data_IF_424454168568
#
_entry.id   IF_424454168568
#
_cell.length_a   1.000
_cell.length_b   1.000
_cell.length_c   1.000
_cell.angle_alpha   90.00
_cell.angle_beta   90.00
_cell.angle_gamma   90.00
#
_symmetry.space_group_name_H-M   'P 1'
#
loop_
_entity.id
_entity.type
_entity.pdbx_description
1 polymer ?
#
# COMPACT_ATOMS: atom_id res chain seq x y z
N UNK A 1 21.78 23.65 -19.17
CA UNK A 1 21.75 23.83 -17.66
C UNK A 1 21.50 21.72 -17.17
N UNK A 2 22.37 21.22 -15.91
CA UNK A 2 22.29 20.17 -16.04
C UNK A 2 21.44 20.01 -14.34
N UNK A 3 20.11 19.35 -14.95
CA UNK A 3 19.23 18.87 -13.65
C UNK A 3 19.50 18.75 -12.27
N UNK A 4 20.58 17.95 -12.87
CA UNK A 4 21.48 17.71 -11.00
C UNK A 4 21.91 18.30 -10.51
N UNK A 5 22.22 19.74 -11.07
CA UNK A 5 23.14 20.96 -10.57
C UNK A 5 22.02 21.69 -9.45
N UNK A 6 20.69 21.30 -10.05
CA UNK A 6 19.51 22.25 -9.39
C UNK A 6 18.91 21.30 -8.08
N UNK A 7 18.56 19.73 -8.48
CA UNK A 7 18.69 18.79 -7.32
C UNK A 7 19.62 19.11 -6.18
N UNK A 8 21.04 19.20 -6.29
CA UNK A 8 21.73 19.58 -5.36
C UNK A 8 21.69 20.87 -4.73
N UNK A 9 21.63 21.60 -5.47
CA UNK A 9 21.35 23.63 -5.07
C UNK A 9 20.24 23.58 -4.25
N UNK A 10 19.15 22.79 -4.73
CA UNK A 10 17.68 23.29 -3.74
C UNK A 10 17.17 21.55 -2.86
N UNK A 11 18.49 20.62 -2.54
CA UNK A 11 18.46 19.98 -1.81
C UNK A 11 17.08 19.13 -2.08
N UNK A 12 16.88 18.92 -3.52
CA UNK A 12 15.48 18.52 -3.75
C UNK A 12 15.39 17.06 -4.76
N UNK A 13 14.92 15.98 -4.48
CA UNK A 13 15.14 14.71 -4.32
C UNK A 13 14.32 14.76 -5.75
N UNK A 14 13.48 15.05 -6.46
CA UNK A 14 13.27 15.07 -7.93
C UNK A 14 13.07 16.66 -8.20
N UNK A 15 12.99 16.64 -9.96
CA UNK A 15 12.64 17.81 -10.30
C UNK A 15 11.77 17.62 -11.22
N UNK A 16 10.63 18.23 -11.86
CA UNK A 16 9.65 18.36 -12.66
C UNK A 16 10.11 19.71 -13.26
N UNK A 17 10.07 19.46 -14.62
CA UNK A 17 10.20 20.47 -15.58
C UNK A 17 8.80 20.50 -16.49
N UNK A 18 8.02 22.26 -16.81
CA UNK A 18 7.03 21.88 -17.31
C UNK A 18 7.91 23.72 -18.55
N UNK A 19 6.76 23.10 -19.61
CA UNK A 19 7.40 24.58 -20.55
C UNK A 19 5.91 24.19 -20.76
N UNK A 20 5.74 26.03 -21.66
CA UNK A 20 5.36 25.79 -22.59
C UNK A 20 5.43 27.02 -24.00
N UNK A 21 4.88 26.52 -25.38
CA UNK A 21 5.39 27.49 -26.06
C UNK A 21 4.17 27.53 -27.38
N UNK A 22 4.49 28.70 -27.91
CA UNK A 22 3.08 28.23 -28.80
C UNK A 22 3.18 28.02 -29.99
N UNK A 23 2.10 27.17 -30.89
CA UNK A 23 2.28 25.79 -31.51
C UNK A 23 2.31 26.17 -33.51
N UNK A 24 1.97 27.87 -33.39
CA UNK A 24 2.55 29.00 -34.71
C UNK A 24 0.85 28.68 -35.53
N UNK A 25 0.27 28.02 -34.84
CA UNK A 25 -1.27 28.07 -35.63
C UNK A 25 -1.93 28.61 -34.09
N UNK A 26 -1.61 29.06 -33.48
CA UNK A 26 -2.73 30.13 -32.55
C UNK A 26 -3.28 29.11 -31.16
N UNK A 27 -2.24 28.29 -30.96
CA UNK A 27 -2.22 27.01 -30.34
C UNK A 27 -1.12 27.01 -28.92
N UNK A 28 -0.96 26.38 -28.31
CA UNK A 28 0.06 26.43 -27.08
C UNK A 28 0.65 25.11 -26.81
N UNK A 29 1.39 24.82 -27.24
CA UNK A 29 2.24 23.39 -26.52
C UNK A 29 2.36 23.66 -25.17
N UNK A 30 1.81 22.64 -24.58
CA UNK A 30 2.93 22.28 -23.23
C UNK A 30 2.88 21.15 -22.96
N UNK A 31 4.24 21.01 -22.92
CA UNK A 31 5.12 19.78 -22.11
C UNK A 31 5.57 19.96 -20.65
N UNK A 32 5.50 18.68 -20.00
CA UNK A 32 6.02 18.19 -18.50
C UNK A 32 7.27 16.86 -18.81
N UNK A 33 7.94 17.15 -17.81
CA UNK A 33 9.00 15.96 -17.57
C UNK A 33 9.21 16.30 -16.48
N UNK A 34 9.35 14.99 -15.69
CA UNK A 34 10.04 14.67 -14.57
C UNK A 34 9.65 13.52 -14.01
N UNK A 35 10.60 13.19 -12.56
CA UNK A 35 9.96 12.43 -11.87
C UNK A 35 9.56 12.96 -10.47
N UNK A 36 8.83 12.20 -9.84
CA UNK A 36 7.92 12.63 -8.48
C UNK A 36 8.21 11.24 -7.63
N UNK A 37 7.67 11.78 -6.39
CA UNK A 37 7.38 10.62 -5.31
C UNK A 37 6.54 9.11 -6.07
N UNK A 38 5.39 10.30 -6.81
CA UNK A 38 4.35 8.89 -7.06
C UNK A 38 4.77 8.48 -8.53
N UNK A 39 5.78 8.50 -9.19
CA UNK A 39 6.19 7.94 -10.19
C UNK A 39 6.16 9.08 -11.53
N UNK A 40 6.60 8.85 -12.84
CA UNK A 40 7.09 9.31 -13.68
C UNK A 40 6.28 9.95 -14.45
N UNK A 41 6.39 11.36 -14.35
CA UNK A 41 5.14 12.65 -15.27
C UNK A 41 5.52 12.37 -16.59
N UNK A 42 5.04 12.37 -17.76
CA UNK A 42 5.25 12.64 -18.87
C UNK A 42 4.07 13.15 -19.82
N UNK A 43 4.18 14.22 -20.16
CA UNK A 43 3.09 15.82 -20.98
C UNK A 43 3.71 15.66 -21.91
N UNK A 44 2.62 15.73 -23.09
CA UNK A 44 3.12 16.66 -23.92
C UNK A 44 1.65 16.92 -24.88
N UNK A 45 0.75 18.01 -24.86
CA UNK A 45 -0.09 18.54 -25.63
C UNK A 45 -0.18 19.62 -26.13
N UNK A 46 -0.98 19.36 -27.32
CA UNK A 46 -1.53 21.11 -28.20
C UNK A 46 -2.66 21.43 -27.38
N UNK A 47 -2.61 22.66 -26.74
CA UNK A 47 -4.36 23.48 -26.55
C UNK A 47 -4.45 24.45 -27.46
N UNK A 48 -5.55 24.55 -28.17
CA UNK A 48 -5.97 25.16 -28.84
C UNK A 48 -7.31 26.13 -28.70
N UNK A 49 -7.68 27.50 -28.45
CA UNK A 49 -9.19 28.06 -28.16
C UNK A 49 -9.90 28.18 -29.49
N UNK A 50 -11.14 27.88 -29.79
CA UNK A 50 -12.22 28.14 -30.57
C UNK A 50 -11.98 28.91 -31.36
N UNK A 51 -11.71 30.26 -30.75
CA UNK A 51 -11.01 31.43 -31.23
C UNK A 51 -9.60 31.90 -32.18
N UNK A 52 -9.04 30.88 -31.73
CA UNK A 52 -7.63 30.50 -32.47
C UNK A 52 -6.78 31.99 -31.87
N UNK A 53 -6.98 32.46 -30.46
CA UNK A 53 -6.32 33.71 -29.87
C UNK A 53 -5.21 32.64 -29.28
N UNK A 54 -3.78 33.08 -28.84
CA UNK A 54 -2.96 32.91 -28.30
C UNK A 54 -2.95 32.88 -26.88
N UNK A 55 -3.41 33.90 -26.54
CA UNK A 55 -4.29 34.55 -25.11
C UNK A 55 -5.21 33.45 -24.64
N UNK A 56 -6.20 32.95 -25.39
CA UNK A 56 -7.37 32.19 -24.83
C UNK A 56 -6.47 30.67 -24.74
N UNK A 57 -5.92 30.48 -25.99
CA UNK A 57 -5.25 29.14 -26.04
C UNK A 57 -4.49 29.09 -24.74
N UNK A 58 -3.54 29.51 -23.96
CA UNK A 58 -2.56 29.48 -23.26
C UNK A 58 -3.16 29.29 -21.60
N UNK A 59 -4.74 29.97 -21.79
CA UNK A 59 -5.06 30.42 -20.50
C UNK A 59 -6.08 28.96 -20.12
N UNK A 60 -6.52 28.71 -21.71
CA UNK A 60 -7.03 26.89 -21.93
C UNK A 60 -5.97 26.11 -21.55
N UNK A 61 -4.86 26.18 -21.88
CA UNK A 61 -3.91 24.98 -21.84
C UNK A 61 -2.89 25.21 -19.97
N UNK A 62 -3.51 26.33 -19.34
CA UNK A 62 -2.91 27.08 -18.05
C UNK A 62 -4.26 25.60 -16.92
N UNK A 63 -5.13 26.02 -17.45
CA UNK A 63 -6.15 25.31 -16.73
C UNK A 63 -5.93 23.70 -16.85
N UNK A 64 -6.10 23.44 -18.21
CA UNK A 64 -6.11 21.89 -18.66
C UNK A 64 -4.92 21.31 -17.58
N UNK A 65 -3.65 21.97 -17.74
CA UNK A 65 -2.13 21.67 -17.40
C UNK A 65 -2.51 21.68 -15.63
N UNK A 66 -3.29 21.89 -15.04
CA UNK A 66 -3.04 21.85 -13.69
C UNK A 66 -4.37 21.00 -12.97
N UNK A 67 -5.41 20.77 -13.70
CA UNK A 67 -6.57 19.59 -13.66
C UNK A 67 -5.95 18.85 -13.80
N UNK A 68 -5.01 18.02 -14.89
CA UNK A 68 -4.73 17.14 -15.02
C UNK A 68 -3.06 16.40 -14.18
N UNK A 69 -2.33 17.46 -13.53
CA UNK A 69 -2.22 17.39 -12.45
C UNK A 69 -2.50 17.05 -11.21
N UNK A 70 -3.43 17.79 -10.59
CA UNK A 70 -4.13 17.04 -9.35
C UNK A 70 -4.88 15.80 -9.69
N UNK A 71 -5.54 15.63 -10.89
CA UNK A 71 -5.48 14.24 -11.05
C UNK A 71 -4.85 13.29 -11.22
N UNK A 72 -3.70 12.96 -12.14
CA UNK A 72 -2.55 11.85 -12.04
C UNK A 72 -1.82 12.13 -10.40
N UNK A 73 -2.00 13.22 -9.53
CA UNK A 73 -1.55 13.12 -8.49
C UNK A 73 -2.21 12.48 -7.41
N UNK A 74 -3.73 12.67 -7.92
CA UNK A 74 -4.56 11.83 -6.48
C UNK A 74 -4.67 10.67 -7.53
N UNK A 75 -4.76 10.40 -8.47
CA UNK A 75 -4.71 9.11 -8.93
C UNK A 75 -3.82 8.31 -8.50
N UNK A 76 -2.34 8.60 -8.75
CA UNK A 76 -1.22 7.81 -8.49
C UNK A 76 -1.00 7.77 -6.79
N UNK A 77 -1.55 8.95 -5.93
CA UNK A 77 -1.28 8.72 -4.53
C UNK A 77 -2.61 7.29 -4.17
N UNK A 78 -3.63 7.40 -5.10
CA UNK A 78 -4.45 6.69 -4.67
C UNK A 78 -4.09 4.99 -5.14
N UNK A 79 -3.15 4.91 -5.78
CA UNK A 79 -2.83 3.53 -6.44
C UNK A 79 -1.43 3.16 -5.12
N UNK A 80 -0.79 4.01 -4.69
CA UNK A 80 0.23 3.48 -3.92
C UNK A 80 -0.36 3.13 -2.53
N UNK A 81 -1.49 3.90 -2.03
CA UNK A 81 -2.34 3.35 -1.32
C UNK A 81 -2.55 1.99 -1.27
N UNK A 82 -3.37 1.54 -1.76
CA UNK A 82 -4.31 0.00 -2.73
C UNK A 82 -2.73 -0.62 -2.68
N UNK A 83 -1.65 -0.19 -2.89
CA UNK A 83 -0.62 -1.16 -3.10
C UNK A 83 -0.14 -1.92 -2.02
N UNK A 84 -0.05 -1.01 -0.79
CA UNK A 84 0.34 -0.97 0.59
C UNK A 84 -0.33 -1.95 1.24
N UNK A 85 -2.06 -1.62 1.05
CA UNK A 85 -2.87 -2.41 1.73
C UNK A 85 -2.81 -4.21 0.92
N UNK A 86 -2.68 -4.13 -0.45
CA UNK A 86 -2.73 -5.23 -0.76
C UNK A 86 -1.20 -5.74 -0.68
N UNK A 87 -0.34 -5.08 -0.19
CA UNK A 87 0.98 -6.04 0.12
C UNK A 87 1.17 -6.20 1.77
N UNK A 88 0.40 -5.29 2.53
CA UNK A 88 0.00 -5.84 3.88
C UNK A 88 -0.99 -6.89 4.05
N UNK A 89 -2.02 -7.51 3.34
CA UNK A 89 -3.21 -8.44 3.12
C UNK A 89 -2.24 -9.41 3.00
N UNK A 90 -1.20 -9.37 1.72
CA UNK A 90 -0.53 -10.69 1.03
C UNK A 90 0.88 -10.71 2.14
N UNK A 91 0.34 -9.71 2.89
CA UNK A 91 2.17 -10.38 4.02
C UNK A 91 1.57 -11.85 4.78
N UNK A 92 2.73 -12.76 4.32
CA UNK A 92 2.75 -13.92 4.96
C UNK A 92 4.07 -13.60 6.10
N UNK A 93 3.17 -14.07 7.64
CA UNK A 93 3.97 -13.57 8.73
C UNK A 93 4.56 -15.20 9.71
N UNK A 94 5.07 -15.46 10.33
CA UNK A 94 4.89 -16.97 11.33
C UNK A 94 5.16 -16.02 12.75
N UNK A 95 4.92 -17.03 13.31
CA UNK A 95 4.83 -16.61 15.00
C UNK A 95 5.09 -17.75 15.87
N UNK A 96 5.56 -17.57 16.78
CA UNK A 96 5.76 -18.35 17.95
C UNK A 96 4.54 -18.40 18.69
N UNK A 97 3.80 -19.42 19.17
CA UNK A 97 2.09 -19.19 19.87
C UNK A 97 2.32 -19.93 21.06
N UNK A 98 1.87 -19.73 22.23
CA UNK A 98 1.41 -20.93 23.32
C UNK A 98 0.19 -20.79 22.83
N UNK A 99 -0.13 -22.29 22.68
CA UNK A 99 -2.17 -22.63 23.08
C UNK A 99 -2.13 -23.36 24.40
N UNK A 100 -2.64 -22.72 25.49
CA UNK A 100 -2.97 -24.11 26.74
C UNK A 100 -4.14 -24.97 26.23
N UNK A 101 -4.15 -25.53 26.77
CA UNK A 101 -5.42 -26.80 26.97
C UNK A 101 -5.41 -27.34 28.12
N UNK A 102 -6.10 -28.31 28.47
CA UNK A 102 -6.00 -29.03 29.75
C UNK A 102 -6.08 -30.46 29.13
N UNK A 103 -6.15 -30.93 28.12
CA UNK A 103 -6.19 -32.62 27.39
C UNK A 103 -5.95 -32.26 26.00
N UNK A 104 -5.44 -33.75 24.90
CA UNK A 104 -5.48 -33.95 24.39
C UNK A 104 -6.94 -33.49 23.29
N UNK A 105 -7.76 -33.70 23.88
CA UNK A 105 -9.37 -34.06 23.32
C UNK A 105 -9.43 -32.26 22.76
N UNK A 106 -9.50 -31.56 23.75
CA UNK A 106 -9.19 -30.02 23.62
C UNK A 106 -7.90 -29.67 22.49
N UNK A 107 -7.06 -29.98 22.65
CA UNK A 107 -5.76 -29.79 21.55
C UNK A 107 -6.34 -29.68 20.34
N UNK A 108 -6.87 -31.30 20.14
CA UNK A 108 -7.79 -31.72 19.09
C UNK A 108 -8.53 -30.11 18.36
N UNK A 109 -9.61 -30.07 19.02
CA UNK A 109 -10.64 -29.47 18.99
C UNK A 109 -9.77 -27.37 18.76
N UNK A 110 -9.20 -27.43 19.71
CA UNK A 110 -8.46 -26.00 19.01
C UNK A 110 -7.49 -26.18 18.15
N UNK A 111 -6.53 -26.93 17.42
CA UNK A 111 -5.81 -27.10 16.29
C UNK A 111 -6.86 -27.04 15.24
N UNK A 112 -7.91 -27.77 14.80
CA UNK A 112 -8.81 -27.70 13.93
C UNK A 112 -9.96 -26.30 13.77
N UNK A 113 -9.74 -25.57 14.58
CA UNK A 113 -10.34 -24.48 15.15
C UNK A 113 -9.38 -23.15 14.15
N UNK A 114 -8.26 -23.34 14.74
CA UNK A 114 -6.98 -22.03 14.64
C UNK A 114 -7.00 -22.84 12.99
N UNK A 115 -6.87 -23.98 12.37
CA UNK A 115 -6.60 -24.39 11.33
C UNK A 115 -7.83 -23.91 10.34
N UNK A 116 -8.55 -23.81 11.08
CA UNK A 116 -9.77 -23.37 9.73
C UNK A 116 -10.49 -21.93 9.58
N UNK A 117 -9.45 -21.44 10.74
CA UNK A 117 -9.47 -19.23 10.66
C UNK A 117 -9.11 -18.99 9.78
N UNK A 118 -10.07 -18.20 8.54
CA UNK A 118 -9.55 -17.55 7.44
C UNK A 118 -7.81 -16.85 7.95
N UNK A 119 -7.22 -16.50 6.73
CA UNK A 119 -5.84 -16.22 6.99
C UNK A 119 -4.94 -16.74 7.90
N UNK A 120 -5.35 -18.17 8.21
CA UNK A 120 -4.49 -18.92 8.54
C UNK A 120 -3.55 -19.97 7.40
N UNK A 121 -2.71 -20.44 7.25
CA UNK A 121 -1.81 -20.94 6.29
C UNK A 121 -1.14 -22.39 6.72
N UNK A 122 -0.71 -22.18 7.68
CA UNK A 122 -0.01 -22.94 8.20
C UNK A 122 0.40 -23.43 10.20
N UNK A 123 0.23 -24.71 10.96
CA UNK A 123 0.48 -24.76 12.10
C UNK A 123 1.56 -25.75 12.02
N UNK A 124 2.55 -25.39 12.68
CA UNK A 124 3.74 -26.88 13.29
C UNK A 124 4.01 -26.26 14.33
N UNK A 125 3.10 -27.82 15.22
CA UNK A 125 3.70 -28.32 16.59
C UNK A 125 5.19 -28.15 16.66
N UNK A 126 5.70 -27.14 17.50
CA UNK A 126 7.27 -27.11 18.51
C UNK A 126 7.86 -27.78 19.54
N UNK A 127 6.60 -27.64 20.14
CA UNK A 127 6.66 -28.92 21.30
C UNK A 127 5.14 -29.03 22.16
N UNK A 128 4.70 -29.78 22.60
CA UNK A 128 3.45 -30.37 22.96
C UNK A 128 4.04 -31.27 24.38
N UNK A 129 3.26 -30.67 25.58
CA UNK A 129 2.68 -30.96 26.57
C UNK A 129 1.52 -31.57 27.25
N UNK A 130 1.18 -31.92 28.20
CA UNK A 130 0.05 -32.37 28.75
C UNK A 130 -0.89 -30.96 29.19
N UNK A 131 -0.23 -30.46 29.15
CA UNK A 131 -1.37 -28.81 29.44
C UNK A 131 -0.89 -27.49 28.07
N UNK A 132 -0.52 -27.75 27.29
CA UNK A 132 0.11 -26.47 26.06
C UNK A 132 0.71 -27.04 25.03
N UNK A 133 0.77 -25.84 24.25
CA UNK A 133 1.51 -26.41 23.06
C UNK A 133 2.35 -25.13 22.06
N UNK A 134 3.55 -25.61 22.29
CA UNK A 134 4.11 -24.37 21.40
C UNK A 134 4.06 -24.72 19.72
N UNK A 135 3.71 -23.56 19.01
CA UNK A 135 3.42 -23.77 17.79
C UNK A 135 3.76 -22.27 16.93
N UNK A 136 4.42 -23.26 15.72
CA UNK A 136 4.84 -21.96 14.89
C UNK A 136 3.94 -22.04 13.87
N UNK A 137 3.03 -20.87 13.99
CA UNK A 137 1.55 -20.45 13.47
C UNK A 137 2.17 -19.39 11.67
N UNK A 138 1.42 -19.85 11.28
CA UNK A 138 1.56 -19.26 9.58
C UNK A 138 0.39 -18.55 9.20
N UNK A 139 0.45 -17.12 9.34
CA UNK A 139 -0.47 -16.36 8.97
C UNK A 139 -0.06 -14.97 8.11
N UNK A 140 -1.89 -15.03 7.08
CA UNK A 140 -1.85 -13.87 6.11
C UNK A 140 -2.93 -12.93 6.75
N UNK A 141 -1.52 -11.33 6.27
CA UNK A 141 -2.21 -10.89 6.22
C UNK A 141 -1.38 -9.25 8.00
N UNK A 142 -2.29 -8.22 7.71
CA UNK A 142 -1.99 -7.46 8.89
C UNK A 142 -2.29 -8.24 10.51
N UNK A 143 -1.51 -7.96 11.07
CA UNK A 143 -1.71 -8.41 12.49
C UNK A 143 -2.99 -8.31 13.17
N UNK A 144 -3.70 -7.25 12.74
CA UNK A 144 -4.75 -6.87 13.36
C UNK A 144 -6.14 -6.86 12.74
N UNK A 145 -5.59 -7.42 11.57
CA UNK A 145 -6.53 -7.82 10.65
C UNK A 145 -6.83 -9.72 11.29
N UNK A 146 -5.66 -9.79 11.65
CA UNK A 146 -5.64 -11.48 12.08
C UNK A 146 -6.01 -11.86 13.55
N UNK A 147 -5.90 -10.53 14.25
CA UNK A 147 -6.43 -10.74 15.98
C UNK A 147 -8.33 -10.30 15.13
N UNK A 148 -8.78 -10.06 14.63
CA UNK A 148 -9.93 -9.92 14.44
C UNK A 148 -10.55 -10.84 13.79
N UNK A 149 -9.96 -11.61 12.91
CA UNK A 149 -10.57 -13.03 12.42
C UNK A 149 -10.17 -14.25 13.46
N UNK A 150 -9.40 -14.27 14.07
CA UNK A 150 -9.22 -15.29 15.43
C UNK A 150 -10.30 -14.84 16.33
N UNK A 151 -10.86 -13.79 16.59
CA UNK A 151 -12.07 -13.56 17.65
C UNK A 151 -13.50 -13.72 16.77
N UNK A 152 -13.50 -13.79 15.45
CA UNK A 152 -14.54 -14.14 14.63
C UNK A 152 -14.74 -15.81 14.66
N UNK A 153 -13.45 -16.05 14.84
CA UNK A 153 -13.78 -17.59 14.74
C UNK A 153 -13.54 -18.21 16.08
N UNK A 154 -13.82 -17.07 17.16
CA UNK A 154 -14.35 -17.99 18.77
C UNK A 154 -12.56 -18.00 19.39
N UNK A 155 -11.73 -17.54 18.72
CA UNK A 155 -10.30 -17.40 19.70
C UNK A 155 -9.85 -16.20 19.94
N UNK A 156 -9.01 -16.28 21.11
CA UNK A 156 -8.36 -14.61 21.05
C UNK A 156 -6.77 -15.32 21.01
N UNK A 157 -6.46 -14.43 19.90
CA UNK A 157 -4.78 -14.08 19.68
C UNK A 157 -4.13 -12.77 20.86
N UNK A 158 -3.69 -13.33 21.19
CA UNK A 158 -2.94 -12.08 22.27
C UNK A 158 -1.57 -11.88 22.47
N UNK A 159 -0.97 -10.85 22.95
CA UNK A 159 0.20 -11.07 23.62
C UNK A 159 0.17 -11.14 24.75
N UNK A 160 1.10 -11.64 25.72
CA UNK A 160 0.75 -12.19 26.87
C UNK A 160 2.35 -12.67 27.40
N UNK A 161 2.92 -11.85 28.44
CA UNK A 161 4.52 -11.95 28.88
C UNK A 161 5.83 -12.04 27.95
N UNK A 162 5.22 -10.94 26.72
CA UNK A 162 6.19 -10.94 25.39
C UNK A 162 6.21 -12.43 24.68
N UNK A 163 5.14 -13.47 24.84
CA UNK A 163 4.86 -14.10 23.65
C UNK A 163 3.32 -14.11 23.24
N UNK A 164 3.12 -14.65 22.07
CA UNK A 164 2.24 -15.01 21.60
C UNK A 164 1.40 -16.24 22.29
N UNK A 165 -0.29 -15.99 22.68
CA UNK A 165 -1.03 -17.10 23.21
C UNK A 165 -2.26 -16.78 22.33
N UNK A 166 -3.24 -17.83 22.16
CA UNK A 166 -4.06 -18.21 21.42
C UNK A 166 -5.20 -19.19 22.76
N UNK A 167 -6.12 -18.29 22.94
CA UNK A 167 -6.90 -19.18 24.00
C UNK A 167 -8.23 -19.18 23.21
N UNK A 168 -9.23 -20.11 23.97
CA UNK A 168 -10.88 -20.08 23.56
C UNK A 168 -10.82 -18.52 24.51
N UNK A 169 -12.25 -18.14 23.39
CA UNK A 169 -13.40 -16.87 23.45
C UNK A 169 -14.13 -17.53 24.79
#
# INVERSE_FOLDING_TARGET
MKLEAIRRRYDVKTVLVAFAEPDGQGGVKATMNGNTPLGRITFDKIYRAESGDLKESAALATSRFHAVMIEKFRSDAAKQVAATEAKSANRRQSLSVAVPFAGPSEWNRLRSRILSTPGVVGLDVSSLGGDGAVVKLTVMGAMEDVESRFEASGLQLSKAGGAWVIQPL
#
